data_IF_860725983806
#
_entry.id   IF_860725983806
#
_cell.length_a   1.000
_cell.length_b   1.000
_cell.length_c   1.000
_cell.angle_alpha   90.00
_cell.angle_beta   90.00
_cell.angle_gamma   90.00
#
_symmetry.space_group_name_H-M   'P 1'
#
loop_
_entity.id
_entity.type
_entity.pdbx_description
1 polymer ?
#
# COMPACT_ATOMS: atom_id res chain seq x y z
N UNK A 1 -0.34 3.32 -20.56
CA UNK A 1 -1.38 2.87 -19.86
C UNK A 1 -0.69 2.23 -19.25
N UNK A 2 -1.15 2.77 -17.50
CA UNK A 2 -2.69 3.24 -17.02
C UNK A 2 -2.23 3.84 -16.31
N UNK A 3 -2.73 5.25 -15.91
CA UNK A 3 -2.38 5.73 -14.95
C UNK A 3 -3.71 5.89 -13.63
N UNK A 4 -4.44 5.32 -14.44
CA UNK A 4 -6.07 5.14 -13.31
C UNK A 4 -5.35 3.67 -12.87
N UNK A 5 -4.61 2.82 -13.21
CA UNK A 5 -4.22 2.01 -12.40
C UNK A 5 -3.42 2.02 -10.97
N UNK A 6 -2.12 3.21 -11.86
CA UNK A 6 -1.25 4.20 -10.45
C UNK A 6 -2.01 4.70 -9.65
N UNK A 7 -3.02 5.45 -9.98
CA UNK A 7 -3.87 6.35 -9.17
C UNK A 7 -5.10 5.09 -8.11
N UNK A 8 -5.21 4.34 -8.31
CA UNK A 8 -6.61 3.30 -8.04
C UNK A 8 -5.74 2.61 -6.91
N UNK A 9 -4.01 2.05 -7.07
CA UNK A 9 -3.23 1.91 -6.29
C UNK A 9 -3.02 2.47 -5.21
N UNK A 10 -2.94 4.11 -5.11
CA UNK A 10 -2.59 5.11 -4.23
C UNK A 10 -3.80 5.28 -3.27
N UNK A 11 -5.28 5.22 -3.60
CA UNK A 11 -6.16 5.30 -3.45
C UNK A 11 -6.76 4.00 -2.67
N UNK A 12 -6.45 3.07 -3.27
CA UNK A 12 -6.40 1.54 -2.25
C UNK A 12 -5.49 1.35 -1.08
N UNK A 13 -4.40 2.04 -1.18
CA UNK A 13 -3.18 1.92 -0.27
C UNK A 13 -3.87 2.71 0.94
N UNK A 14 -4.61 4.37 0.37
CA UNK A 14 -4.73 4.55 2.13
C UNK A 14 -5.72 4.29 2.36
N UNK A 15 -6.86 3.86 1.99
CA UNK A 15 -8.16 2.72 1.96
C UNK A 15 -7.92 1.42 2.82
N UNK A 16 -6.66 0.68 2.65
CA UNK A 16 -6.14 -0.31 3.50
C UNK A 16 -5.09 -0.09 4.56
N UNK A 17 -4.93 1.33 4.60
CA UNK A 17 -4.15 1.35 5.78
C UNK A 17 -5.23 2.48 7.14
N UNK A 18 -6.28 2.33 6.59
CA UNK A 18 -7.21 3.19 7.16
C UNK A 18 -8.39 1.99 7.45
N UNK A 19 -8.77 0.93 7.31
CA UNK A 19 -9.56 -0.49 7.16
C UNK A 19 -8.54 -1.44 8.22
N UNK A 20 -6.97 -1.17 8.10
CA UNK A 20 -6.40 -1.97 9.23
C UNK A 20 -6.29 -1.62 10.18
N UNK A 21 -6.13 0.46 10.46
CA UNK A 21 -6.40 0.74 11.88
C UNK A 21 -7.71 0.68 12.23
N UNK A 22 -8.45 0.95 12.00
CA UNK A 22 -10.05 0.48 12.42
C UNK A 22 -10.06 -1.07 12.67
N UNK A 23 -9.83 -1.88 11.66
CA UNK A 23 -9.62 -3.24 12.29
C UNK A 23 -9.45 -3.41 13.50
N UNK A 24 -8.19 -2.60 13.66
CA UNK A 24 -7.07 -3.25 14.82
C UNK A 24 -7.07 -2.56 15.86
N UNK A 25 -8.06 -1.64 15.72
CA UNK A 25 -8.48 -0.97 16.86
C UNK A 25 -9.90 -1.60 17.55
N UNK A 26 -10.56 -1.65 16.71
CA UNK A 26 -11.66 -2.95 17.10
C UNK A 26 -11.80 -3.85 17.51
N UNK A 27 -10.67 -4.68 17.01
CA UNK A 27 -10.40 -6.16 17.18
C UNK A 27 -9.75 -5.95 18.78
N UNK A 28 -9.33 -5.32 18.78
CA UNK A 28 -8.46 -4.90 20.23
C UNK A 28 -9.15 -4.57 21.47
N UNK A 29 -10.21 -3.65 21.05
CA UNK A 29 -11.43 -3.73 22.32
C UNK A 29 -12.55 -4.92 22.47
N UNK A 30 -12.75 -5.73 21.04
CA UNK A 30 -13.64 -6.60 21.92
C UNK A 30 -12.57 -7.70 22.24
N UNK A 31 -11.40 -7.91 21.37
CA UNK A 31 -10.92 -9.13 21.79
C UNK A 31 -10.38 -8.83 23.71
N UNK A 32 -10.35 -7.77 24.70
CA UNK A 32 -9.90 -7.49 25.58
C UNK A 32 -10.88 -7.09 26.87
N UNK A 33 -12.43 -6.65 26.13
CA UNK A 33 -13.41 -6.62 27.04
C UNK A 33 -13.55 -8.13 27.82
N UNK A 34 -13.26 -8.95 27.39
CA UNK A 34 -13.81 -10.21 28.11
C UNK A 34 -12.63 -10.62 29.04
N UNK A 35 -11.74 -10.36 28.99
CA UNK A 35 -10.28 -10.44 29.86
C UNK A 35 -10.78 -9.54 31.56
N UNK A 36 -12.12 -8.49 31.79
CA UNK A 36 -11.70 -7.76 32.74
C UNK A 36 -11.09 -6.39 32.64
N UNK A 37 -12.01 -5.61 33.55
CA UNK A 37 -11.69 -4.29 33.08
C UNK A 37 -10.65 -3.51 33.27
N UNK A 38 -9.60 -4.08 33.72
CA UNK A 38 -7.96 -3.75 34.08
C UNK A 38 -7.79 -4.46 32.90
N UNK A 39 -7.75 -5.17 32.09
CA UNK A 39 -6.95 -5.40 30.97
C UNK A 39 -7.54 -4.70 29.53
N UNK A 40 -8.16 -3.74 29.69
CA UNK A 40 -9.03 -2.90 28.55
C UNK A 40 -7.37 -2.48 27.87
N UNK A 41 -6.56 -1.26 28.61
CA UNK A 41 -5.56 -0.75 28.00
C UNK A 41 -4.35 -1.17 27.38
N UNK A 42 -4.11 -2.41 28.27
CA UNK A 42 -2.91 -3.44 27.71
C UNK A 42 -3.14 -3.98 26.26
N UNK A 43 -4.86 -4.39 25.87
CA UNK A 43 -5.22 -4.69 24.61
C UNK A 43 -5.12 -3.58 23.88
N UNK A 44 -5.77 -2.56 23.67
CA UNK A 44 -5.31 -1.45 23.18
C UNK A 44 -4.41 -1.42 22.77
N UNK A 45 -3.17 -1.25 23.48
CA UNK A 45 -1.70 -1.19 23.13
C UNK A 45 -1.14 -2.43 21.89
N UNK A 46 -1.45 -3.55 22.39
CA UNK A 46 -0.97 -4.30 21.36
C UNK A 46 -1.77 -4.74 20.00
N UNK A 47 -2.94 -4.49 20.33
CA UNK A 47 -3.86 -4.29 19.03
C UNK A 47 -3.33 -3.28 18.20
N UNK A 48 -3.25 -1.80 18.28
CA UNK A 48 -2.65 -1.03 17.66
C UNK A 48 -0.86 -1.13 17.28
N UNK A 49 -0.34 -1.59 18.17
CA UNK A 49 1.10 -2.15 17.90
C UNK A 49 1.02 -3.23 16.69
N UNK A 50 0.42 -3.92 16.61
CA UNK A 50 0.14 -5.24 15.59
C UNK A 50 -0.61 -5.04 14.66
N UNK A 51 -1.66 -3.88 14.70
CA UNK A 51 -2.41 -3.35 13.92
C UNK A 51 -1.33 -2.26 13.14
N UNK A 52 -0.87 -1.63 13.83
CA UNK A 52 0.11 -0.35 13.21
C UNK A 52 1.31 -1.47 12.38
N UNK A 53 2.24 -2.37 12.56
CA UNK A 53 3.01 -3.26 12.40
C UNK A 53 2.23 -3.82 10.51
N UNK A 54 1.14 -4.60 10.77
CA UNK A 54 0.35 -4.98 9.65
C UNK A 54 0.35 -3.67 8.33
N UNK A 55 -0.16 -2.60 8.95
CA UNK A 55 -0.26 -1.56 7.97
C UNK A 55 0.60 -0.85 7.32
N UNK A 56 2.27 -1.12 8.31
CA UNK A 56 2.76 -0.72 7.49
C UNK A 56 3.72 -1.62 6.77
N UNK A 57 3.62 -3.19 6.90
CA UNK A 57 4.10 -3.65 5.98
C UNK A 57 3.11 -4.11 4.44
N UNK A 58 1.77 -3.60 4.88
CA UNK A 58 0.82 -3.41 3.83
C UNK A 58 1.44 -2.35 2.58
N UNK A 59 1.69 -1.16 3.32
CA UNK A 59 1.81 -0.02 2.42
C UNK A 59 3.06 0.32 2.35
N UNK A 60 4.07 -0.76 2.67
CA UNK A 60 5.14 -0.80 2.33
C UNK A 60 5.74 -2.00 0.94
N UNK A 61 4.80 -2.68 0.64
CA UNK A 61 4.73 -3.78 -0.45
C UNK A 61 4.34 -2.79 -1.43
N UNK A 62 2.46 -2.29 -1.35
CA UNK A 62 2.06 -1.57 -2.34
C UNK A 62 2.70 0.02 -2.71
N UNK A 63 3.76 0.93 -1.90
CA UNK A 63 4.20 1.65 -2.31
C UNK A 63 6.08 1.43 -3.15
N UNK A 64 6.07 -0.09 -3.17
CA UNK A 64 7.25 -1.51 -3.69
C UNK A 64 6.72 -1.39 -5.15
N UNK A 65 5.64 -1.85 -5.24
CA UNK A 65 4.99 -2.05 -6.27
C UNK A 65 4.69 -0.77 -7.16
N UNK A 66 4.53 0.41 -6.90
CA UNK A 66 3.87 1.83 -7.46
C UNK A 66 5.62 2.31 -8.08
N UNK A 67 6.44 2.02 -7.44
CA UNK A 67 7.08 2.46 -8.11
C UNK A 67 8.30 1.53 -8.83
N UNK A 68 8.01 0.33 -9.06
CA UNK A 68 8.13 -0.66 -10.03
C UNK A 68 7.40 -0.41 -11.17
N UNK A 69 6.46 -0.17 -10.96
CA UNK A 69 5.17 0.65 -12.13
C UNK A 69 5.93 1.75 -12.70
N UNK A 70 6.13 2.84 -12.07
CA UNK A 70 6.75 3.98 -12.89
C UNK A 70 7.93 3.46 -13.11
N UNK A 71 8.99 3.23 -12.62
CA UNK A 71 9.93 2.77 -14.09
C UNK A 71 9.96 1.90 -14.90
N UNK A 72 8.98 0.42 -15.05
CA UNK A 72 8.84 -0.01 -16.21
C UNK A 72 8.21 0.70 -17.16
N UNK A 73 7.75 1.83 -16.96
CA UNK A 73 6.78 2.78 -17.62
C UNK A 73 8.16 3.80 -18.37
N UNK A 74 8.87 4.40 -17.08
CA UNK A 74 10.06 4.96 -17.87
C UNK A 74 10.55 4.59 -19.08
N UNK A 75 11.06 2.99 -18.52
CA UNK A 75 11.91 2.10 -19.95
C UNK A 75 11.23 1.97 -21.22
N UNK A 76 9.79 1.86 -20.71
CA UNK A 76 9.15 1.57 -22.10
C UNK A 76 9.03 3.02 -23.12
N UNK A 77 8.52 3.82 -22.33
CA UNK A 77 9.03 5.50 -23.10
C UNK A 77 9.96 5.32 -23.65
N UNK A 78 11.24 5.22 -23.42
CA UNK A 78 12.73 5.46 -23.89
C UNK A 78 12.73 4.31 -24.86
N UNK A 79 12.56 3.17 -24.83
CA UNK A 79 12.40 2.45 -25.97
C UNK A 79 11.45 2.43 -26.77
N UNK A 80 10.64 2.89 -26.80
CA UNK A 80 9.35 3.31 -28.18
C UNK A 80 9.93 4.59 -28.43
N UNK A 81 10.39 5.40 -28.04
CA UNK A 81 11.35 6.65 -28.87
C UNK A 81 12.82 6.06 -29.49
N UNK A 82 13.32 5.16 -29.25
CA UNK A 82 14.61 4.76 -29.45
C UNK A 82 14.64 3.98 -30.89
N UNK A 83 13.31 3.65 -30.95
CA UNK A 83 12.80 2.77 -31.74
C UNK A 83 12.04 3.43 -33.19
N UNK A 84 11.41 4.79 -32.82
CA UNK A 84 10.95 5.87 -33.77
C UNK A 84 12.27 6.54 -34.28
N UNK A 85 13.21 6.27 -33.50
CA UNK A 85 14.43 7.23 -34.14
C UNK A 85 14.91 6.02 -35.30
N UNK A 86 15.28 4.57 -35.04
CA UNK A 86 15.80 3.93 -35.44
C UNK A 86 15.22 3.86 -36.74
N UNK A 87 13.65 4.11 -37.03
CA UNK A 87 13.00 3.63 -38.26
C UNK A 87 13.17 5.37 -39.00
N UNK A 88 13.65 6.25 -38.56
CA UNK A 88 13.59 7.54 -39.10
C UNK A 88 15.53 7.41 -39.84
N UNK A 89 16.51 6.91 -38.99
CA UNK A 89 17.39 7.25 -39.68
C UNK A 89 17.89 6.10 -40.71
N UNK A 90 16.58 4.81 -40.72
CA UNK A 90 16.84 4.13 -41.77
C UNK A 90 15.96 5.02 -43.04
N UNK A 91 15.80 5.91 -43.46
CA UNK A 91 14.63 6.81 -43.95
C UNK A 91 15.76 7.80 -44.64
#
# INVERSE_FOLDING_TARGET
MNRVLSDTLGILNMVLALLIIVTGMAVGINRFNEVGHGASVGGILIGLFFGFVAAAAVCGTLATLLLIENHLRNIRAITEDLHARAIRARK
#
